data_IF_789300325058
#
_entry.id   IF_789300325058
#
_cell.length_a   1.000
_cell.length_b   1.000
_cell.length_c   1.000
_cell.angle_alpha   90.00
_cell.angle_beta   90.00
_cell.angle_gamma   90.00
#
_symmetry.space_group_name_H-M   'P 1'
#
loop_
_entity.id
_entity.type
_entity.pdbx_description
1 polymer ?
#
# COMPACT_ATOMS: atom_id res chain seq x y z
N UNK A 1 5.83 -11.86 1.22
CA UNK A 1 6.51 -12.25 3.16
C UNK A 1 7.41 -11.09 3.51
N UNK A 2 6.86 -10.98 4.27
CA UNK A 2 7.88 -9.74 4.86
C UNK A 2 9.15 -9.54 5.34
N UNK A 3 10.20 -9.50 4.82
CA UNK A 3 11.74 -8.86 4.93
C UNK A 3 12.07 -7.67 5.71
N UNK A 4 11.85 -7.92 6.78
CA UNK A 4 11.91 -7.27 7.39
C UNK A 4 13.67 -6.04 7.44
N UNK A 5 14.44 -7.12 7.15
CA UNK A 5 15.91 -6.49 6.95
C UNK A 5 16.06 -5.60 5.72
N UNK A 6 14.99 -5.83 4.39
CA UNK A 6 15.23 -5.06 3.34
C UNK A 6 14.54 -3.66 3.39
N UNK A 7 13.78 -3.34 4.95
CA UNK A 7 12.70 -2.38 4.81
C UNK A 7 13.56 -1.45 5.66
N UNK A 8 14.06 -2.15 6.96
CA UNK A 8 15.50 -1.54 7.38
C UNK A 8 16.20 -0.81 6.62
N UNK A 9 17.37 -2.00 6.04
CA UNK A 9 18.32 -1.05 4.66
C UNK A 9 17.95 0.10 3.39
N UNK A 10 16.34 -0.24 3.40
CA UNK A 10 16.17 0.39 2.44
C UNK A 10 15.61 2.37 3.36
N UNK A 11 15.33 2.01 4.18
CA UNK A 11 15.06 2.86 5.26
C UNK A 11 16.28 3.68 5.82
N UNK A 12 17.73 3.08 5.65
CA UNK A 12 18.86 3.86 6.06
C UNK A 12 19.40 4.02 5.10
N UNK A 13 18.85 3.51 3.49
CA UNK A 13 19.67 3.90 2.36
C UNK A 13 18.81 5.57 2.32
N UNK A 14 17.62 5.93 2.53
CA UNK A 14 16.67 7.06 2.18
C UNK A 14 17.45 8.33 3.56
N UNK A 15 18.44 7.77 4.16
CA UNK A 15 19.04 8.85 5.04
C UNK A 15 16.87 9.62 5.75
N UNK A 16 18.15 10.75 5.99
CA UNK A 16 16.98 11.35 7.63
C UNK A 16 15.17 11.74 7.21
N UNK A 17 14.45 10.39 7.49
CA UNK A 17 12.96 10.52 7.10
C UNK A 17 12.03 11.59 8.24
N UNK A 18 11.12 12.38 7.22
CA UNK A 18 10.72 13.56 7.88
C UNK A 18 9.52 12.20 8.91
N UNK A 19 9.12 13.17 10.18
CA UNK A 19 8.36 12.16 11.23
C UNK A 19 7.23 11.87 10.90
N UNK A 20 6.45 12.63 10.51
CA UNK A 20 4.96 11.60 9.50
C UNK A 20 5.51 10.83 8.16
N UNK A 21 6.38 10.40 8.51
CA UNK A 21 6.88 9.53 6.72
C UNK A 21 6.02 8.49 6.69
N UNK A 22 5.74 7.73 8.14
CA UNK A 22 5.37 6.68 7.79
C UNK A 22 3.58 6.58 7.48
N UNK A 23 2.96 7.76 8.20
CA UNK A 23 1.53 8.08 8.22
C UNK A 23 1.53 8.46 6.21
N UNK A 24 2.29 9.12 6.16
CA UNK A 24 2.78 9.32 4.29
C UNK A 24 2.31 8.27 3.21
N UNK A 25 3.07 6.74 3.78
CA UNK A 25 3.36 5.56 3.08
C UNK A 25 1.86 5.14 3.41
N UNK A 26 1.19 5.20 4.57
CA UNK A 26 0.26 4.50 5.01
C UNK A 26 -1.09 5.21 3.56
N UNK A 27 -0.68 6.54 4.09
CA UNK A 27 -1.75 7.21 2.89
C UNK A 27 -1.67 6.57 1.33
N UNK A 28 -0.18 7.14 1.37
CA UNK A 28 0.06 6.47 -0.70
C UNK A 28 -0.52 4.94 -0.72
N UNK A 29 -0.20 3.87 0.44
CA UNK A 29 -0.79 2.43 0.10
C UNK A 29 -2.08 2.32 -0.02
N UNK A 30 -3.09 3.28 0.50
CA UNK A 30 -4.23 2.86 0.38
C UNK A 30 -5.09 4.02 -0.68
N UNK A 31 -4.07 4.74 -1.17
CA UNK A 31 -4.66 5.64 -1.92
C UNK A 31 -4.22 4.47 -3.50
N UNK A 32 -3.41 4.19 -3.65
CA UNK A 32 -2.59 2.72 -4.38
C UNK A 32 -3.79 1.69 -4.61
N UNK A 33 -3.96 1.22 -3.37
CA UNK A 33 -5.35 0.41 -3.13
C UNK A 33 -6.45 0.55 -3.89
N UNK A 34 -6.67 2.09 -3.70
CA UNK A 34 -8.28 2.27 -4.51
C UNK A 34 -8.52 2.84 -6.06
N UNK A 35 -6.79 3.09 -6.48
CA UNK A 35 -6.81 3.07 -7.50
C UNK A 35 -6.59 1.74 -8.38
N UNK A 36 -5.82 0.95 -8.12
CA UNK A 36 -5.95 -0.62 -8.44
C UNK A 36 -7.35 -1.11 -8.99
N UNK A 37 -7.83 -1.04 -7.45
CA UNK A 37 -9.23 -1.63 -7.57
C UNK A 37 -10.44 -1.34 -8.36
N UNK A 38 -10.40 0.70 -8.88
CA UNK A 38 -11.44 1.18 -9.41
C UNK A 38 -11.04 0.57 -11.12
N UNK A 39 -9.40 0.62 -11.59
CA UNK A 39 -8.94 0.07 -12.22
C UNK A 39 -9.10 -1.26 -13.03
N UNK A 40 -9.25 -2.20 -12.29
CA UNK A 40 -9.64 -3.51 -12.48
C UNK A 40 -10.78 -3.53 -13.19
N UNK A 41 -11.65 -2.79 -11.94
CA UNK A 41 -13.69 -2.39 -11.99
C UNK A 41 -13.65 -1.94 -13.47
N UNK A 42 -13.01 -1.16 -13.93
CA UNK A 42 -13.03 -0.43 -15.09
C UNK A 42 -12.89 -1.57 -16.18
N UNK A 43 -11.94 -2.39 -16.38
CA UNK A 43 -11.67 -3.09 -17.28
C UNK A 43 -12.47 -4.59 -16.91
N UNK A 44 -13.54 -4.70 -15.80
CA UNK A 44 -13.92 -5.77 -15.84
C UNK A 44 -13.11 -6.98 -15.87
N UNK A 45 -12.35 -7.01 -14.98
CA UNK A 45 -11.64 -7.62 -14.48
C UNK A 45 -11.70 -7.98 -13.01
N UNK A 46 -12.54 -8.97 -12.49
CA UNK A 46 -13.47 -8.91 -10.85
C UNK A 46 -12.18 -10.07 -10.25
N UNK A 47 -11.27 -10.82 -10.54
CA UNK A 47 -10.84 -11.73 -10.06
C UNK A 47 -9.77 -11.07 -8.99
N UNK A 48 -9.28 -9.98 -8.74
CA UNK A 48 -8.75 -9.47 -7.89
C UNK A 48 -9.11 -8.72 -6.98
N UNK A 49 -10.25 -7.88 -7.37
CA UNK A 49 -11.42 -6.91 -6.60
C UNK A 49 -11.37 -7.36 -5.17
N UNK A 50 -12.06 -8.53 -4.94
CA UNK A 50 -12.23 -9.10 -3.28
C UNK A 50 -10.79 -8.97 -2.91
N UNK A 51 -9.58 -9.29 -3.19
CA UNK A 51 -8.44 -9.53 -2.27
C UNK A 51 -8.14 -7.34 -2.06
N UNK A 52 -8.22 -6.98 -2.75
CA UNK A 52 -7.68 -5.49 -2.90
C UNK A 52 -8.64 -4.51 -1.55
N UNK A 53 -10.25 -5.20 -2.09
CA UNK A 53 -11.48 -4.64 -1.16
C UNK A 53 -11.30 -5.17 0.22
N UNK A 54 -10.60 -6.51 0.72
CA UNK A 54 -10.36 -6.99 1.97
C UNK A 54 -8.35 -6.13 2.23
N UNK A 55 -7.80 -5.43 1.82
CA UNK A 55 -6.25 -4.92 1.64
C UNK A 55 -7.14 -3.31 2.07
N UNK A 56 -7.92 -2.76 1.33
CA UNK A 56 -8.41 -1.52 1.87
C UNK A 56 -8.94 -1.78 2.94
N UNK A 57 -10.05 -2.31 3.61
CA UNK A 57 -10.09 -2.82 4.67
C UNK A 57 -9.50 -3.12 6.22
N UNK A 58 -8.42 -3.48 5.83
CA UNK A 58 -7.15 -3.80 6.68
C UNK A 58 -6.59 -2.75 6.77
N UNK A 59 -6.44 -1.80 6.06
CA UNK A 59 -5.71 -0.56 5.71
C UNK A 59 -6.58 0.80 6.56
N UNK A 60 -7.74 1.02 6.42
CA UNK A 60 -8.27 1.69 7.40
C UNK A 60 -9.37 1.37 8.83
N UNK A 61 -9.19 -0.11 9.13
CA UNK A 61 -9.74 -0.31 10.55
C UNK A 61 -9.31 -0.18 11.50
#
# INVERSE_FOLDING_TARGET
RDDQDKREALRDGYGTLPADWSERVGLYRLYHALELWDWFASIANTAPLEGITDDIRRMTA
#
